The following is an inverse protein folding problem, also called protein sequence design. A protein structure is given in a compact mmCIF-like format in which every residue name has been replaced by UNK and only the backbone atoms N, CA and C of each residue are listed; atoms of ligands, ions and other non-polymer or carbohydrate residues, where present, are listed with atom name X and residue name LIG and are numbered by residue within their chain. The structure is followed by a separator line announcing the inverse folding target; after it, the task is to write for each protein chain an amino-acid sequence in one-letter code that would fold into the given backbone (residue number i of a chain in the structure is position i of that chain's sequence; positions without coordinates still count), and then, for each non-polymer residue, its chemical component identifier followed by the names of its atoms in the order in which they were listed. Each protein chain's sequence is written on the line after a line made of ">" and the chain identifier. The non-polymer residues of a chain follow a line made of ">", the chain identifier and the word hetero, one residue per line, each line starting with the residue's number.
data_IF_972459356118
#
_entry.id   IF_972459356118
#
_cell.length_a   1.000
_cell.length_b   1.000
_cell.length_c   1.000
_cell.angle_alpha   90.00
_cell.angle_beta   90.00
_cell.angle_gamma   90.00
#
_symmetry.space_group_name_H-M   'P 1'
#
loop_
_entity.id
_entity.type
_entity.pdbx_description
1 polymer ?
#
# COMPACT_ATOMS: atom_id res chain seq x y z
N UNK A 1 16.82 12.93 -20.83
CA UNK A 1 15.35 12.34 -20.31
C UNK A 1 14.84 13.80 -19.31
N UNK A 2 13.59 13.42 -18.91
CA UNK A 2 12.84 14.27 -18.22
C UNK A 2 13.45 13.47 -16.55
N UNK A 3 13.39 14.26 -15.34
CA UNK A 3 14.13 14.04 -14.56
C UNK A 3 13.01 13.63 -13.52
N UNK A 4 11.63 13.32 -13.53
CA UNK A 4 10.39 13.45 -13.15
C UNK A 4 10.28 11.73 -13.53
N UNK A 5 10.92 11.13 -14.53
CA UNK A 5 10.46 9.69 -14.98
C UNK A 5 11.90 9.11 -14.64
N UNK A 6 13.41 9.25 -14.14
CA UNK A 6 14.66 8.36 -13.67
C UNK A 6 14.10 7.57 -12.28
N UNK A 7 12.99 8.06 -11.30
CA UNK A 7 12.90 7.17 -10.36
C UNK A 7 12.23 6.15 -10.67
N UNK A 8 11.07 6.00 -11.48
CA UNK A 8 10.41 5.00 -12.24
C UNK A 8 10.73 3.97 -12.78
N UNK A 9 12.03 4.56 -13.93
CA UNK A 9 12.77 3.63 -14.53
C UNK A 9 13.55 3.19 -13.75
N UNK A 10 14.05 3.54 -13.00
CA UNK A 10 15.42 2.96 -11.90
C UNK A 10 14.50 1.05 -11.32
N UNK A 11 13.36 2.32 -10.60
CA UNK A 11 12.64 1.01 -10.12
C UNK A 11 11.94 -0.10 -10.89
N UNK A 12 11.64 0.32 -12.25
CA UNK A 12 11.29 -0.62 -13.25
C UNK A 12 12.51 -2.08 -13.67
N UNK A 13 13.30 -1.22 -13.73
CA UNK A 13 15.01 -1.91 -14.30
C UNK A 13 15.32 -2.66 -13.11
N UNK A 14 15.37 -2.50 -11.61
CA UNK A 14 15.60 -3.45 -10.15
C UNK A 14 14.86 -4.40 -10.91
N UNK A 15 13.27 -4.34 -11.33
CA UNK A 15 12.55 -5.58 -10.83
C UNK A 15 11.91 -5.88 -12.03
N UNK A 16 12.31 -5.80 -13.08
CA UNK A 16 12.19 -6.37 -14.33
C UNK A 16 13.32 -6.09 -15.21
N UNK A 17 14.34 -6.83 -15.24
CA UNK A 17 15.85 -6.63 -16.04
C UNK A 17 15.12 -6.82 -17.12
N UNK A 18 15.40 -6.38 -18.61
CA UNK A 18 15.55 -6.01 -19.96
C UNK A 18 13.89 -6.25 -20.56
N UNK A 19 13.16 -5.17 -19.34
CA UNK A 19 12.20 -4.87 -19.99
C UNK A 19 12.41 -3.71 -21.26
N UNK A 20 11.45 -3.33 -22.12
CA UNK A 20 11.48 -2.47 -23.06
C UNK A 20 11.26 -1.37 -22.50
N UNK A 21 12.02 -0.12 -22.07
CA UNK A 21 12.20 1.30 -21.45
C UNK A 21 11.65 1.87 -22.65
N UNK A 22 11.57 2.05 -23.84
CA UNK A 22 11.07 3.01 -24.95
C UNK A 22 9.55 3.39 -24.99
N UNK A 23 8.63 1.91 -24.43
CA UNK A 23 7.23 1.91 -24.98
C UNK A 23 6.61 3.33 -23.40
N UNK A 24 7.54 2.73 -21.84
CA UNK A 24 6.97 3.79 -21.04
C UNK A 24 7.60 4.73 -20.80
N UNK A 25 8.66 5.03 -21.63
CA UNK A 25 8.98 6.45 -22.06
C UNK A 25 8.41 7.30 -22.90
N UNK A 26 8.01 6.64 -24.13
CA UNK A 26 6.58 6.85 -25.26
C UNK A 26 5.26 7.14 -24.57
N UNK A 27 4.69 6.63 -23.35
CA UNK A 27 3.53 6.83 -23.16
C UNK A 27 3.59 7.91 -21.68
N UNK A 28 5.05 7.79 -21.41
CA UNK A 28 5.18 9.62 -20.62
C UNK A 28 4.75 10.74 -21.33
N UNK A 29 6.03 10.86 -22.43
CA UNK A 29 5.66 11.62 -23.64
C UNK A 29 4.06 11.99 -23.90
N UNK A 30 3.26 10.98 -24.27
CA UNK A 30 1.98 11.09 -24.73
C UNK A 30 1.61 11.55 -23.31
N UNK A 31 1.33 11.25 -22.28
CA UNK A 31 0.86 11.29 -21.30
C UNK A 31 1.19 13.74 -20.47
N UNK A 32 2.49 13.35 -20.87
CA UNK A 32 2.52 14.70 -20.58
C UNK A 32 2.57 15.61 -21.56
N UNK A 33 2.29 15.36 -22.83
CA UNK A 33 1.43 16.46 -23.91
C UNK A 33 0.06 16.37 -23.36
N UNK A 34 -0.71 15.45 -23.19
CA UNK A 34 -2.12 15.37 -23.04
C UNK A 34 -2.73 16.05 -22.30
N UNK A 35 -1.70 16.04 -21.20
CA UNK A 35 -2.32 17.03 -19.92
C UNK A 35 -1.25 18.72 -19.86
N UNK A 36 -0.73 18.72 -20.83
CA UNK A 36 -0.33 19.97 -21.14
C UNK A 36 -0.94 21.27 -21.04
N UNK A 37 -0.31 22.16 -19.41
CA UNK A 37 -1.62 23.08 -19.42
C UNK A 37 -2.15 23.04 -18.89
N UNK A 38 -2.37 21.73 -17.81
CA UNK A 38 -3.55 21.09 -16.69
C UNK A 38 -2.70 21.41 -15.17
N UNK A 39 -3.41 21.96 -14.41
CA UNK A 39 -2.74 21.90 -13.15
C UNK A 39 -3.11 21.19 -11.97
N UNK A 40 -2.72 20.75 -10.95
CA UNK A 40 -3.71 19.85 -9.98
C UNK A 40 -3.98 21.06 -8.85
N UNK A 41 -4.67 20.64 -8.35
CA UNK A 41 -4.87 21.63 -7.06
C UNK A 41 -3.76 21.60 -5.80
N UNK A 42 -3.18 21.36 -5.50
CA UNK A 42 -1.83 21.50 -5.49
C UNK A 42 -1.16 22.87 -5.89
N UNK A 43 -1.13 22.99 -7.06
CA UNK A 43 -0.48 24.15 -8.18
C UNK A 43 0.69 23.30 -8.83
N UNK A 44 1.32 21.86 -8.92
CA UNK A 44 1.88 21.11 -9.44
C UNK A 44 1.43 20.73 -11.24
N UNK A 45 2.30 20.65 -11.56
CA UNK A 45 1.38 19.56 -13.17
C UNK A 45 0.51 18.99 -13.35
N UNK A 46 -0.21 18.72 -13.90
CA UNK A 46 -1.07 17.15 -14.02
C UNK A 46 -0.14 15.91 -13.85
N UNK A 47 1.29 16.15 -15.04
CA UNK A 47 1.80 14.96 -15.07
C UNK A 47 2.19 14.33 -13.79
N UNK A 48 2.33 14.84 -13.10
CA UNK A 48 3.17 14.26 -11.56
C UNK A 48 2.46 13.30 -11.18
N UNK A 49 1.34 13.45 -11.09
CA UNK A 49 0.07 12.38 -10.44
C UNK A 49 0.52 10.78 -11.31
N UNK A 50 0.17 10.88 -12.38
CA UNK A 50 0.41 9.85 -13.02
C UNK A 50 1.82 9.30 -13.01
N UNK A 51 2.90 9.97 -12.91
CA UNK A 51 4.40 9.59 -12.68
C UNK A 51 4.16 8.57 -11.09
N UNK A 52 3.48 9.44 -10.22
CA UNK A 52 3.39 9.13 -8.87
C UNK A 52 3.00 7.63 -8.52
N UNK A 53 1.75 7.64 -9.23
CA UNK A 53 0.95 6.62 -9.71
C UNK A 53 1.77 5.11 -10.06
N UNK A 54 2.68 5.70 -11.36
CA UNK A 54 3.22 4.80 -11.78
C UNK A 54 4.55 4.12 -11.06
N UNK A 55 5.14 4.85 -10.41
CA UNK A 55 6.52 4.86 -9.21
C UNK A 55 5.83 4.01 -7.97
N UNK A 56 4.48 4.56 -7.50
CA UNK A 56 4.06 3.03 -6.86
C UNK A 56 3.70 2.01 -7.33
N UNK A 57 3.30 1.44 -8.22
CA UNK A 57 3.40 -0.02 -9.15
C UNK A 57 4.14 -0.47 -9.16
N UNK A 58 5.73 0.16 -9.67
CA UNK A 58 6.48 -0.20 -10.15
C UNK A 58 7.91 -0.55 -8.54
N UNK A 59 7.53 0.02 -7.97
CA UNK A 59 7.49 -0.40 -6.26
C UNK A 59 7.31 -1.84 -5.81
N UNK A 60 6.10 -1.43 -6.07
CA UNK A 60 5.24 -2.90 -6.08
C UNK A 60 5.88 -4.27 -7.20
N UNK A 61 6.62 -3.64 -7.81
CA UNK A 61 6.97 -4.82 -8.75
C UNK A 61 6.24 -5.32 -9.69
N UNK A 62 5.45 -4.36 -10.23
CA UNK A 62 4.60 -5.19 -11.57
C UNK A 62 5.03 -4.06 -12.75
N UNK A 63 4.73 -5.23 -14.31
CA UNK A 63 4.98 -4.62 -15.42
C UNK A 63 4.90 -3.83 -15.90
N UNK A 64 5.53 -3.59 -17.32
CA UNK A 64 5.55 -2.54 -18.04
C UNK A 64 4.11 -2.08 -18.16
N UNK A 65 3.76 -3.42 -18.73
CA UNK A 65 2.04 -3.15 -19.50
C UNK A 65 1.10 -2.12 -18.14
N UNK A 66 1.20 -2.58 -16.98
CA UNK A 66 0.88 -1.69 -15.67
C UNK A 66 0.96 -0.87 -16.07
N UNK A 67 2.52 -0.38 -15.34
CA UNK A 67 3.09 1.36 -15.64
C UNK A 67 2.51 2.00 -16.92
N UNK A 68 2.56 0.92 -18.19
CA UNK A 68 2.14 2.07 -19.08
C UNK A 68 0.81 2.38 -18.90
N UNK A 69 -0.13 1.29 -18.66
CA UNK A 69 -1.50 1.60 -18.20
C UNK A 69 -2.01 2.98 -17.26
N UNK A 70 -1.07 2.48 -16.12
CA UNK A 70 -1.47 3.68 -15.34
C UNK A 70 -1.08 5.37 -15.08
N UNK A 71 0.60 5.46 -16.21
CA UNK A 71 1.25 6.96 -17.13
C UNK A 71 -0.17 7.09 -17.45
N UNK A 72 -0.71 6.21 -18.23
CA UNK A 72 -2.22 6.52 -19.23
C UNK A 72 -3.59 7.04 -18.62
N UNK A 73 -3.84 6.47 -17.26
CA UNK A 73 -4.87 6.08 -16.75
C UNK A 73 -5.99 7.03 -17.10
N UNK A 74 -5.56 8.44 -16.46
CA UNK A 74 -6.59 9.68 -16.88
C UNK A 74 -6.47 10.66 -18.33
N UNK A 75 -6.06 9.53 -18.90
CA UNK A 75 -5.44 10.54 -20.74
C UNK A 75 -7.15 10.45 -21.24
N UNK A 76 -7.71 9.24 -21.43
CA UNK A 76 -8.70 9.00 -22.10
C UNK A 76 -9.84 9.66 -21.24
N UNK A 77 -9.95 10.29 -19.75
CA UNK A 77 -11.18 10.96 -19.12
C UNK A 77 -10.74 12.35 -19.47
N UNK A 78 -9.86 12.99 -19.01
CA UNK A 78 -9.29 13.96 -19.07
C UNK A 78 -9.19 14.99 -20.88
N UNK A 79 -8.45 14.05 -21.44
CA UNK A 79 -7.89 14.50 -22.30
C UNK A 79 -8.64 14.27 -24.08
N UNK A 80 -8.05 14.59 -24.90
CA UNK A 80 -8.46 14.38 -26.77
C UNK A 80 -8.21 13.13 -26.83
N UNK A 81 -6.93 12.14 -25.92
CA UNK A 81 -6.60 11.10 -26.59
C UNK A 81 -7.65 9.90 -26.30
N UNK A 82 -7.97 9.20 -27.32
CA UNK A 82 -9.11 8.45 -27.34
C UNK A 82 -8.63 6.64 -27.05
N UNK A 83 -9.36 6.02 -26.65
CA UNK A 83 -9.08 4.52 -26.97
C UNK A 83 -8.70 4.16 -28.03
N UNK A 84 -8.91 4.44 -28.96
CA UNK A 84 -8.96 4.08 -30.22
C UNK A 84 -7.41 4.13 -30.69
N UNK A 85 -6.89 5.10 -30.11
CA UNK A 85 -5.48 5.54 -30.43
C UNK A 85 -4.63 4.33 -29.31
N UNK A 86 -4.76 4.31 -28.80
CA UNK A 86 -4.26 3.69 -27.15
C UNK A 86 -4.43 2.36 -28.18
N UNK A 87 -5.34 1.39 -28.52
CA UNK A 87 -5.41 0.36 -28.79
C UNK A 87 -4.39 0.39 -30.08
N UNK A 88 -3.69 1.13 -31.08
CA UNK A 88 -3.10 1.45 -31.87
C UNK A 88 -1.52 1.60 -31.67
N UNK A 89 -1.13 2.38 -30.71
CA UNK A 89 0.23 2.84 -30.19
C UNK A 89 0.12 1.75 -29.19
N UNK A 90 0.45 1.27 -28.20
CA UNK A 90 0.48 0.45 -27.14
C UNK A 90 -0.38 -1.13 -27.21
N UNK A 91 -1.34 -1.11 -28.59
CA UNK A 91 -2.11 -2.55 -27.84
C UNK A 91 -2.95 -2.91 -27.39
N UNK A 92 -3.90 -4.29 -27.61
CA UNK A 92 -5.18 -4.54 -27.32
C UNK A 92 -5.01 -4.59 -25.46
N UNK A 93 -4.22 -4.84 -24.66
CA UNK A 93 -3.78 -5.60 -23.36
C UNK A 93 -4.10 -4.41 -22.65
N UNK A 94 -3.05 -2.80 -22.68
CA UNK A 94 -2.67 -1.47 -22.19
C UNK A 94 -4.01 -0.85 -22.34
N UNK A 95 -4.93 -0.78 -23.53
CA UNK A 95 -5.92 -0.17 -23.40
C UNK A 95 -7.52 -0.60 -22.94
N UNK A 96 -7.70 -2.32 -22.82
CA UNK A 96 -8.37 -2.76 -22.13
C UNK A 96 -8.45 -2.63 -20.37
N UNK A 97 -7.05 -2.28 -19.96
CA UNK A 97 -6.44 -2.16 -18.56
C UNK A 97 -6.94 -0.47 -18.22
N UNK A 98 -6.39 0.31 -19.31
CA UNK A 98 -6.96 2.22 -18.51
C UNK A 98 -8.95 1.71 -18.92
N UNK A 99 -9.52 1.15 -20.00
CA UNK A 99 -10.52 1.37 -20.52
C UNK A 99 -11.19 0.47 -18.89
N UNK A 100 -10.66 -0.47 -18.25
CA UNK A 100 -10.95 -0.92 -16.72
C UNK A 100 -10.89 -0.04 -15.79
N UNK A 101 -10.11 0.99 -15.56
CA UNK A 101 -9.78 1.79 -14.51
C UNK A 101 -10.66 2.95 -14.65
N UNK A 102 -11.09 3.72 -16.13
CA UNK A 102 -11.68 4.69 -16.57
C UNK A 102 -13.44 4.08 -16.32
N UNK A 103 -13.88 3.28 -16.36
CA UNK A 103 -15.05 2.23 -16.26
C UNK A 103 -15.29 2.05 -14.60
N UNK A 104 -14.66 2.12 -14.09
CA UNK A 104 -14.94 1.49 -12.39
C UNK A 104 -14.95 3.61 -11.93
N UNK A 105 -14.13 4.32 -12.35
CA UNK A 105 -14.40 5.49 -11.55
C UNK A 105 -15.87 6.32 -12.45
N UNK A 106 -16.74 5.50 -13.58
CA UNK A 106 -17.94 6.01 -13.27
C UNK A 106 -18.83 5.39 -12.39
N UNK A 107 -18.64 4.28 -12.28
CA UNK A 107 -19.70 2.93 -11.88
C UNK A 107 -19.36 3.72 -9.84
N UNK A 108 -18.96 4.05 -9.13
CA UNK A 108 -18.49 4.36 -7.96
C UNK A 108 -19.29 5.99 -7.28
N UNK A 109 -19.36 6.48 -8.47
CA UNK A 109 -20.39 7.79 -8.44
C UNK A 109 -21.91 7.82 -7.84
N UNK A 110 -21.92 6.71 -7.88
CA UNK A 110 -23.74 6.34 -7.46
C UNK A 110 -23.73 6.63 -5.38
N UNK A 111 -24.85 7.42 -5.24
CA UNK A 111 -25.23 7.59 -3.45
C UNK A 111 -26.19 6.33 -2.83
N UNK A 112 -26.40 5.02 -3.79
CA UNK A 112 -27.12 4.12 -3.04
C UNK A 112 -26.39 2.98 -3.96
N UNK A 113 -26.02 2.25 -3.03
CA UNK A 113 -25.73 0.56 -3.27
C UNK A 113 -24.36 -0.03 -3.18
N UNK A 114 -23.36 0.26 -1.96
CA UNK A 114 -22.50 -0.82 -1.08
C UNK A 114 -22.44 -1.66 -1.87
N UNK A 115 -23.58 -2.12 -1.83
CA UNK A 115 -23.60 -4.13 -2.49
C UNK A 115 -23.25 -4.02 -4.18
N UNK A 116 -23.87 -3.12 -4.67
CA UNK A 116 -23.82 -3.05 -6.03
C UNK A 116 -22.57 -2.35 -6.51
N UNK A 117 -21.90 -1.34 -6.10
CA UNK A 117 -20.61 -1.15 -6.22
C UNK A 117 -19.29 -2.31 -6.17
N UNK A 118 -19.57 -2.55 -4.70
CA UNK A 118 -18.53 -4.04 -4.70
C UNK A 118 -18.79 -5.24 -5.36
N UNK A 119 -20.43 -6.19 -6.16
CA UNK A 119 -20.29 -6.43 -6.91
C UNK A 119 -20.24 -6.17 -8.43
N UNK A 120 -19.89 -4.93 -8.87
CA UNK A 120 -19.70 -4.58 -10.51
C UNK A 120 -18.08 -4.31 -9.93
N UNK A 121 -17.37 -4.14 -8.94
CA UNK A 121 -15.92 -4.40 -8.63
C UNK A 121 -15.47 -5.73 -8.79
N UNK A 122 -16.59 -6.48 -8.11
CA UNK A 122 -15.95 -8.08 -8.36
C UNK A 122 -16.18 -8.32 -9.77
N UNK A 123 -17.12 -7.53 -10.42
CA UNK A 123 -17.03 -8.15 -12.06
C UNK A 123 -16.26 -8.05 -12.76
N UNK A 124 -15.94 -6.08 -12.37
CA UNK A 124 -14.03 -5.82 -12.92
C UNK A 124 -13.01 -6.90 -13.10
N UNK A 125 -12.89 -6.85 -11.79
CA UNK A 125 -12.13 -7.83 -11.14
C UNK A 125 -11.90 -9.17 -11.89
N UNK A 126 -13.02 -9.73 -12.22
CA UNK A 126 -12.77 -11.20 -12.61
C UNK A 126 -12.15 -11.20 -14.29
N UNK A 127 -11.80 -10.06 -14.73
CA UNK A 127 -10.96 -10.17 -16.25
C UNK A 127 -9.85 -9.66 -16.29
N UNK A 128 -9.74 -8.59 -15.13
CA UNK A 128 -8.02 -8.15 -14.80
C UNK A 128 -7.43 -7.72 -13.62
N UNK A 129 -6.86 -8.17 -12.77
CA UNK A 129 -6.45 -7.59 -11.10
C UNK A 129 -5.94 -6.20 -11.09
N UNK A 130 -4.93 -6.07 -12.43
CA UNK A 130 -4.06 -4.98 -12.41
C UNK A 130 -4.76 -4.03 -12.30
N UNK A 131 -6.06 -3.86 -13.14
CA UNK A 131 -6.92 -2.72 -12.72
C UNK A 131 -7.58 -2.14 -11.50
N UNK A 132 -7.63 -3.40 -10.46
CA UNK A 132 -8.03 -2.42 -9.22
C UNK A 132 -6.79 -2.30 -8.77
N UNK A 133 -5.44 -2.73 -8.94
CA UNK A 133 -4.01 -2.39 -8.81
C UNK A 133 -3.94 -1.36 -8.65
N UNK A 134 -3.94 -0.81 -10.38
CA UNK A 134 -3.80 0.40 -10.25
C UNK A 134 -5.00 1.81 -9.94
N UNK A 135 -5.75 1.32 -9.53
CA UNK A 135 -6.91 1.93 -8.99
C UNK A 135 -6.49 2.88 -7.33
N UNK A 136 -6.18 1.52 -6.81
CA UNK A 136 -5.49 1.72 -5.22
C UNK A 136 -4.55 2.13 -5.22
N UNK A 137 -3.35 2.35 -6.31
CA UNK A 137 -2.38 3.09 -6.48
C UNK A 137 -2.54 4.79 -6.44
N UNK A 138 -3.75 4.81 -7.68
CA UNK A 138 -4.34 6.32 -7.46
C UNK A 138 -5.06 6.61 -6.30
N UNK A 139 -5.91 6.07 -5.97
CA UNK A 139 -6.65 6.20 -4.32
C UNK A 139 -5.43 6.39 -3.38
N UNK A 140 -4.16 5.92 -3.47
CA UNK A 140 -3.47 6.33 -2.81
C UNK A 140 -2.81 7.55 -2.72
N UNK A 141 -2.12 7.75 -4.03
CA UNK A 141 -1.56 9.17 -4.17
C UNK A 141 -2.54 10.23 -4.15
N UNK A 142 -4.31 9.75 -4.36
CA UNK A 142 -4.96 11.42 -4.19
C UNK A 142 -5.00 11.41 -2.84
N UNK A 143 -4.85 10.28 -1.84
CA UNK A 143 -5.06 10.82 -0.41
C UNK A 143 -3.78 11.12 0.02
N UNK A 144 -2.49 10.85 -0.27
CA UNK A 144 -1.51 11.80 0.11
C UNK A 144 -2.11 13.30 -0.38
N UNK A 145 -2.41 13.66 -1.33
CA UNK A 145 -2.66 14.50 -1.29
C UNK A 145 -3.64 15.42 -1.32
N UNK A 146 -4.61 14.94 -0.65
CA UNK A 146 -6.17 15.64 0.09
C UNK A 146 -6.01 17.38 0.96
N UNK A 147 -4.87 17.38 1.43
CA UNK A 147 -4.65 18.51 1.99
C UNK A 147 -4.65 19.71 1.44
N UNK A 148 -4.54 19.71 0.02
CA UNK A 148 -5.26 20.39 -1.62
C UNK A 148 -6.39 20.84 -1.36
N UNK A 149 -7.53 19.85 -1.33
CA UNK A 149 -8.82 19.65 -1.24
C UNK A 149 -9.97 20.22 -0.55
N UNK A 150 -11.00 20.34 -0.73
CA UNK A 150 -12.06 20.74 -0.03
C UNK A 150 -11.98 19.74 1.09
N UNK A 151 -12.84 20.19 2.39
CA UNK A 151 -13.09 19.58 3.48
C UNK A 151 -13.71 18.29 2.92
N UNK A 152 -14.87 18.63 2.75
CA UNK A 152 -16.14 18.23 2.55
C UNK A 152 -15.87 17.00 1.41
N UNK A 153 -14.66 17.45 0.11
CA UNK A 153 -14.33 16.04 -0.88
C UNK A 153 -13.14 15.53 0.11
N UNK A 154 -12.48 15.74 0.81
CA UNK A 154 -11.40 14.79 1.20
C UNK A 154 -12.54 14.16 2.54
N UNK A 155 -13.52 13.99 3.46
CA UNK A 155 -14.09 13.59 3.90
C UNK A 155 -15.04 12.42 3.06
N UNK A 156 -15.50 13.05 2.30
CA UNK A 156 -16.30 11.92 1.36
C UNK A 156 -15.23 10.84 1.18
N UNK A 157 -14.35 11.42 0.24
CA UNK A 157 -13.21 10.22 -0.02
C UNK A 157 -12.60 9.42 0.94
N UNK A 158 -12.20 10.10 1.36
CA UNK A 158 -11.58 9.29 3.10
C UNK A 158 -12.97 8.15 3.94
N UNK A 159 -14.22 8.55 3.66
CA UNK A 159 -14.79 7.58 4.03
C UNK A 159 -15.40 6.37 3.27
N UNK A 160 -15.52 6.68 1.70
CA UNK A 160 -15.51 6.03 0.78
C UNK A 160 -14.05 4.87 0.71
N UNK A 161 -13.04 5.28 0.73
CA UNK A 161 -11.57 4.57 1.05
C UNK A 161 -11.41 3.77 2.23
N UNK A 162 -12.08 3.91 3.55
CA UNK A 162 -12.17 3.22 4.58
C UNK A 162 -13.46 2.10 4.44
N UNK A 163 -14.69 2.28 3.42
CA UNK A 163 -15.19 1.45 3.40
C UNK A 163 -15.23 0.19 2.36
N UNK A 164 -14.38 0.95 1.31
CA UNK A 164 -14.49 0.42 0.14
C UNK A 164 -13.01 0.17 -0.63
N UNK A 165 -12.20 0.60 -0.64
CA UNK A 165 -10.63 0.29 -0.91
C UNK A 165 -9.56 -0.24 0.33
N UNK A 166 -9.82 -0.05 1.16
CA UNK A 166 -9.12 -0.35 2.46
C UNK A 166 -9.38 -1.93 2.42
N UNK A 167 -10.52 -2.12 2.46
CA UNK A 167 -11.20 -3.96 2.18
C UNK A 167 -10.60 -4.77 1.36
N UNK A 168 -10.44 -3.73 0.30
CA UNK A 168 -10.61 -4.37 -0.80
C UNK A 168 -8.87 -4.69 -1.16
N UNK A 169 -7.89 -3.61 -0.77
CA UNK A 169 -6.14 -3.77 -0.42
C UNK A 169 -5.91 -4.95 0.37
N UNK A 170 -6.76 -5.05 1.85
CA UNK A 170 -6.67 -6.02 2.55
C UNK A 170 -6.94 -7.54 1.94
N UNK A 171 -8.24 -7.43 1.03
CA UNK A 171 -8.02 -9.03 0.07
C UNK A 171 -7.17 -9.53 -0.66
N UNK A 172 -6.74 -8.22 -1.05
CA UNK A 172 -5.47 -8.60 -2.14
C UNK A 172 -3.94 -8.68 -1.96
N UNK A 173 -3.90 -8.98 -0.39
CA UNK A 173 -2.63 -8.85 0.69
C UNK A 173 -1.47 -7.72 0.76
N UNK A 174 -2.36 -6.52 -0.12
CA UNK A 174 -1.38 -4.95 -0.24
C UNK A 174 -1.69 -4.49 0.98
N UNK A 175 -0.93 -5.07 2.22
CA UNK A 175 -1.56 -3.94 3.15
C UNK A 175 -0.51 -3.24 3.69
N UNK A 176 1.05 -2.64 2.42
CA UNK A 176 1.27 -1.61 2.43
C UNK A 176 0.22 -0.59 2.35
N UNK A 177 -0.09 -0.47 1.09
CA UNK A 177 -1.06 0.64 0.63
C UNK A 177 -2.50 0.46 1.43
N UNK A 178 -3.33 -0.58 2.27
CA UNK A 178 -3.99 -0.85 3.12
C UNK A 178 -3.89 0.16 4.54
N UNK A 179 -2.68 -0.01 5.20
CA UNK A 179 -2.35 0.71 6.36
C UNK A 179 -2.49 2.40 5.70
N UNK A 180 -1.75 2.61 4.91
CA UNK A 180 -1.54 3.99 4.23
C UNK A 180 -2.62 4.82 4.09
N UNK A 181 -3.99 4.28 3.55
CA UNK A 181 -4.84 4.36 3.17
C UNK A 181 -5.75 4.60 4.08
N UNK A 182 -5.74 3.80 5.13
CA UNK A 182 -6.06 3.46 6.50
C UNK A 182 -6.21 4.99 7.69
N UNK A 183 -4.55 5.26 7.72
CA UNK A 183 -4.19 6.08 8.69
C UNK A 183 -4.46 7.49 8.00
N UNK A 184 -4.32 7.66 6.30
CA UNK A 184 -4.83 9.28 5.79
C UNK A 184 -5.98 9.24 5.96
N UNK A 185 -6.84 8.24 5.71
CA UNK A 185 -8.42 8.52 6.38
C UNK A 185 -9.20 9.02 7.25
N UNK A 186 -7.95 8.15 8.02
CA UNK A 186 -8.59 8.29 9.63
C UNK A 186 -7.73 10.32 9.83
N UNK A 187 -6.88 9.94 9.90
CA UNK A 187 -6.57 11.33 9.63
C UNK A 187 -7.65 12.80 8.99
N UNK A 188 -8.00 12.78 7.99
CA UNK A 188 -9.05 13.43 7.61
C UNK A 188 -10.62 13.31 7.86
N UNK A 189 -11.18 12.38 8.74
CA UNK A 189 -12.08 11.87 9.35
C UNK A 189 -11.81 12.47 10.99
N UNK A 190 -11.10 12.10 11.34
CA UNK A 190 -11.27 12.69 13.22
C UNK A 190 -9.74 12.80 13.57
N UNK A 191 -9.26 14.30 13.10
CA UNK A 191 -8.19 15.17 13.03
C UNK A 191 -7.99 14.87 14.48
N UNK A 192 -8.69 15.60 15.58
CA UNK A 192 -8.21 15.40 17.04
C UNK A 192 -7.74 14.36 17.62
N UNK A 193 -8.62 13.20 17.03
CA UNK A 193 -8.10 11.55 17.70
C UNK A 193 -7.09 11.29 17.03
N UNK A 194 -6.79 11.36 15.94
CA UNK A 194 -5.29 11.62 15.35
C UNK A 194 -4.77 11.81 15.85
N UNK A 195 -4.32 13.12 16.61
CA UNK A 195 -3.64 13.91 16.69
C UNK A 195 -3.07 13.34 18.56
N UNK A 196 -4.44 13.18 19.20
CA UNK A 196 -4.26 12.60 20.67
C UNK A 196 -3.99 11.09 20.41
N UNK A 197 -3.46 10.23 19.14
CA UNK A 197 -2.90 9.23 19.46
C UNK A 197 -1.77 9.58 19.29
N UNK A 198 -1.41 10.38 18.39
CA UNK A 198 0.00 10.72 17.23
C UNK A 198 0.45 10.86 18.93
N UNK A 199 0.21 12.18 19.54
CA UNK A 199 1.29 12.62 20.57
C UNK A 199 0.93 11.02 21.76
N UNK A 200 0.41 10.67 22.05
CA UNK A 200 0.49 9.27 22.86
C UNK A 200 1.35 8.47 22.93
N UNK A 201 1.43 8.10 20.86
CA UNK A 201 2.93 7.65 20.39
C UNK A 201 4.01 8.14 20.52
N UNK A 202 4.02 9.32 20.45
CA UNK A 202 5.29 9.99 20.59
C UNK A 202 5.86 10.46 21.79
N UNK A 203 4.93 10.39 22.92
CA UNK A 203 5.26 10.63 24.14
C UNK A 203 5.93 9.64 25.02
N UNK A 204 5.67 8.21 24.03
CA UNK A 204 6.46 6.73 24.53
C UNK A 204 7.27 6.26 23.52
N UNK A 205 7.84 6.77 22.56
CA UNK A 205 8.42 6.46 21.15
C UNK A 205 9.76 6.32 21.99
N UNK A 206 10.55 7.23 22.72
CA UNK A 206 12.26 7.66 23.06
C UNK A 206 12.58 6.36 23.48
N UNK A 207 11.82 5.75 24.71
CA UNK A 207 11.61 4.65 25.69
C UNK A 207 11.63 3.00 24.95
N UNK A 208 10.48 2.95 23.88
CA UNK A 208 10.25 2.06 22.92
C UNK A 208 11.78 2.26 22.06
N UNK A 209 12.27 2.81 21.45
CA UNK A 209 12.70 3.01 20.00
C UNK A 209 14.50 2.32 21.03
N UNK A 210 14.56 2.93 22.78
CA UNK A 210 15.78 2.15 22.68
C UNK A 210 15.42 0.55 23.10
N UNK A 211 14.61 0.58 23.72
CA UNK A 211 13.98 -0.96 24.11
C UNK A 211 14.12 -1.82 22.59
N UNK A 212 13.28 -1.71 21.51
CA UNK A 212 13.36 -2.02 20.52
C UNK A 212 14.65 -2.20 19.68
N UNK A 213 15.13 -0.94 19.68
CA UNK A 213 17.42 -1.41 19.22
C UNK A 213 17.81 -2.47 20.33
N UNK A 214 17.95 -2.52 21.41
CA UNK A 214 18.09 -3.52 22.46
C UNK A 214 17.71 -4.68 21.85
N UNK A 215 16.64 -5.10 21.67
CA UNK A 215 15.99 -6.30 21.41
C UNK A 215 16.48 -6.95 20.00
N UNK A 216 15.95 -5.44 18.79
CA UNK A 216 17.20 -5.92 17.48
C UNK A 216 18.17 -6.32 17.60
N UNK A 217 19.44 -5.57 18.20
CA UNK A 217 20.53 -6.07 18.26
C UNK A 217 20.92 -7.68 18.90
N UNK A 218 20.04 -7.92 20.02
CA UNK A 218 20.06 -9.00 20.43
C UNK A 218 19.59 -10.42 19.76
N UNK A 219 18.82 -9.97 19.15
CA UNK A 219 18.00 -10.96 18.36
C UNK A 219 19.26 -11.39 16.87
N UNK A 220 19.73 -10.49 16.33
CA UNK A 220 20.37 -10.03 15.67
C UNK A 220 21.72 -10.81 16.10
N UNK A 221 22.37 -10.84 17.30
CA UNK A 221 23.31 -11.21 17.40
C UNK A 221 23.13 -13.25 17.85
N UNK A 222 22.00 -13.42 18.48
CA UNK A 222 21.47 -14.75 18.47
C UNK A 222 21.72 -15.81 17.05
N UNK A 223 20.83 -14.97 16.14
CA UNK A 223 20.61 -15.28 14.81
C UNK A 223 22.16 -15.19 14.09
N UNK A 224 22.91 -14.61 14.51
CA UNK A 224 24.06 -15.09 13.96
C UNK A 224 25.29 -16.22 14.20
N UNK A 225 25.08 -16.24 15.96
CA UNK A 225 25.81 -17.29 16.32
C UNK A 225 25.20 -18.71 15.57
N UNK A 226 23.71 -18.92 15.79
CA UNK A 226 23.38 -19.64 14.66
C UNK A 226 23.39 -19.86 13.46
N UNK A 227 23.65 -19.08 12.66
CA UNK A 227 24.26 -19.01 11.35
C UNK A 227 23.16 -18.62 10.50
N UNK A 228 22.39 -18.22 10.69
CA UNK A 228 21.37 -17.50 10.17
C UNK A 228 21.07 -16.54 9.73
N UNK A 229 21.20 -15.98 8.13
CA UNK A 229 21.21 -14.84 7.77
C UNK A 229 19.73 -14.23 8.18
N UNK A 230 19.35 -13.11 8.77
CA UNK A 230 18.06 -12.66 8.84
C UNK A 230 17.90 -11.07 8.97
N UNK A 231 16.87 -10.44 8.30
CA UNK A 231 17.02 -8.73 8.34
C UNK A 231 15.75 -8.51 9.90
N UNK A 232 16.49 -8.26 10.94
CA UNK A 232 15.76 -8.06 11.56
C UNK A 232 15.25 -6.53 11.82
N UNK A 233 14.06 -5.97 11.88
CA UNK A 233 13.50 -4.58 11.95
C UNK A 233 12.07 -4.31 13.25
N UNK A 234 12.04 -3.21 13.36
CA UNK A 234 11.14 -2.84 14.23
C UNK A 234 9.56 -2.48 13.56
N UNK A 235 8.69 -3.09 13.84
CA UNK A 235 7.67 -2.79 13.35
C UNK A 235 6.93 -1.73 14.09
N UNK A 236 6.46 -0.55 13.06
CA UNK A 236 5.69 0.17 13.54
C UNK A 236 3.98 0.06 13.64
N UNK A 237 3.69 0.67 14.37
CA UNK A 237 2.04 0.02 14.36
C UNK A 237 1.29 1.34 13.90
N UNK A 238 0.27 1.08 13.29
CA UNK A 238 -0.30 1.97 12.51
C UNK A 238 -1.55 2.69 12.97
N UNK A 239 -1.46 4.00 13.10
CA UNK A 239 -2.55 4.82 14.41
C UNK A 239 -3.93 4.26 13.91
N UNK A 240 -4.33 3.97 12.84
CA UNK A 240 -5.96 3.61 12.72
C UNK A 240 -6.27 1.95 13.11
N UNK A 241 -4.87 1.57 13.54
CA UNK A 241 -5.39 -0.15 13.98
C UNK A 241 -5.16 0.17 15.51
N UNK A 242 -4.78 1.18 15.88
CA UNK A 242 -4.87 1.32 17.54
C UNK A 242 -6.18 1.93 18.03
N UNK A 243 -6.52 2.73 17.32
CA UNK A 243 -8.30 3.17 17.10
C UNK A 243 -8.68 2.26 17.19
N UNK A 244 -8.83 1.50 16.31
CA UNK A 244 -9.89 0.33 15.98
C UNK A 244 -9.76 -0.58 17.05
N UNK A 245 -8.83 -0.66 17.89
CA UNK A 245 -8.60 -1.77 18.90
C UNK A 245 -9.18 -1.32 20.26
N UNK A 246 -9.05 0.18 20.29
CA UNK A 246 -9.08 1.21 21.51
C UNK A 246 -10.64 0.95 21.61
N UNK A 247 -11.73 1.83 20.38
CA UNK A 247 -12.73 1.88 20.24
C UNK A 247 -13.49 0.67 20.37
N UNK A 248 -13.13 -0.75 19.00
CA UNK A 248 -14.19 -1.45 18.74
C UNK A 248 -14.04 -2.26 19.86
N UNK A 249 -12.60 -2.79 20.60
CA UNK A 249 -12.28 -3.71 21.49
C UNK A 249 -12.46 -3.45 23.45
N UNK A 250 -12.97 -1.88 23.12
CA UNK A 250 -12.79 -1.61 24.51
C UNK A 250 -11.13 -1.43 25.34
N UNK A 251 -10.13 -1.42 24.86
CA UNK A 251 -8.96 -2.03 25.57
C UNK A 251 -8.17 -0.88 25.77
N UNK A 252 -8.05 -0.55 26.98
CA UNK A 252 -7.30 0.36 27.45
C UNK A 252 -5.65 0.96 26.21
N UNK A 253 -5.31 2.06 26.23
CA UNK A 253 -4.13 2.64 25.03
C UNK A 253 -2.85 1.39 25.99
N UNK A 254 -2.57 1.62 27.07
CA UNK A 254 -1.88 1.00 27.40
C UNK A 254 -1.28 -0.45 27.37
N UNK A 255 -2.22 -1.57 27.43
CA UNK A 255 -2.22 -2.60 27.30
C UNK A 255 -2.16 -3.39 25.44
N UNK A 256 -2.65 -1.61 24.42
CA UNK A 256 -2.75 -2.08 23.51
C UNK A 256 -0.98 -2.11 23.02
N UNK A 257 -0.46 -0.69 23.34
CA UNK A 257 0.96 0.15 23.14
C UNK A 257 2.07 -0.45 23.49
N UNK A 258 1.87 -1.34 24.44
CA UNK A 258 3.15 -2.19 25.19
C UNK A 258 3.84 -3.46 24.54
N UNK A 259 2.86 -3.82 23.30
CA UNK A 259 4.23 -4.79 22.62
C UNK A 259 4.67 -4.14 21.68
N UNK A 260 5.91 -4.15 21.99
CA UNK A 260 7.18 -4.35 20.85
C UNK A 260 6.89 -5.33 19.82
N UNK A 261 6.82 -4.23 18.66
CA UNK A 261 6.32 -5.47 17.08
C UNK A 261 7.82 -5.56 16.68
N UNK A 262 8.68 -6.69 16.51
CA UNK A 262 9.59 -7.51 15.85
C UNK A 262 9.07 -8.21 14.63
N UNK A 263 10.49 -7.80 13.70
CA UNK A 263 9.71 -8.22 12.28
C UNK A 263 10.99 -8.64 11.61
N UNK A 264 11.23 -10.18 11.62
CA UNK A 264 12.33 -10.76 11.27
C UNK A 264 11.94 -11.43 9.97
N UNK A 265 12.46 -10.87 8.44
CA UNK A 265 12.61 -11.60 7.13
C UNK A 265 14.17 -12.36 6.71
N UNK A 266 13.89 -13.77 6.15
CA UNK A 266 14.53 -14.97 6.13
C UNK A 266 14.40 -15.18 5.07
N UNK A 267 15.78 -15.85 4.35
CA UNK A 267 15.36 -15.95 2.72
C UNK A 267 14.32 -17.42 2.44
N UNK A 268 14.47 -18.05 3.31
CA UNK A 268 13.86 -19.84 3.35
C UNK A 268 12.64 -20.18 4.41
N UNK A 269 12.25 -20.70 4.53
CA UNK A 269 10.86 -21.29 5.45
C UNK A 269 11.39 -22.06 6.25
N UNK A 270 12.31 -22.94 6.23
CA UNK A 270 13.26 -23.59 7.09
C UNK A 270 13.51 -22.56 7.99
N UNK A 271 14.20 -21.55 7.64
CA UNK A 271 14.98 -20.00 7.97
C UNK A 271 14.02 -19.76 9.58
N UNK A 272 12.74 -19.05 8.60
CA UNK A 272 11.21 -19.13 9.74
C UNK A 272 11.49 -19.96 11.04
N UNK A 273 11.57 -21.00 10.72
CA UNK A 273 11.02 -22.01 11.87
C UNK A 273 12.34 -22.16 12.65
N UNK A 274 13.97 -21.86 12.48
CA UNK A 274 14.97 -21.89 12.61
C UNK A 274 14.50 -20.42 13.42
N UNK A 275 14.42 -19.66 13.28
CA UNK A 275 14.06 -18.10 13.86
C UNK A 275 13.44 -18.12 15.34
N UNK A 276 12.06 -19.09 15.02
CA UNK A 276 11.12 -19.14 16.08
C UNK A 276 11.65 -20.03 17.12
N UNK A 277 13.05 -21.06 16.97
CA UNK A 277 13.26 -21.58 17.86
C UNK A 277 14.03 -21.11 18.83
N UNK A 278 15.16 -19.91 18.23
CA UNK A 278 15.74 -19.34 18.21
C UNK A 278 15.15 -18.05 19.50
N UNK A 279 14.47 -17.81 19.27
CA UNK A 279 13.23 -16.21 20.35
C UNK A 279 12.76 -17.29 21.11
N UNK A 280 12.10 -18.73 20.50
CA UNK A 280 11.92 -19.56 21.99
C UNK A 280 12.68 -19.86 23.45
N UNK A 281 14.52 -20.26 22.27
CA UNK A 281 15.02 -20.41 23.15
C UNK A 281 15.81 -19.15 24.52
N UNK A 282 15.39 -18.22 24.19
CA UNK A 282 15.54 -16.66 24.76
C UNK A 282 14.51 -16.36 25.53
N UNK A 283 13.53 -16.65 25.03
CA UNK A 283 12.50 -15.70 25.91
C UNK A 283 11.35 -16.27 25.78
N UNK A 284 10.25 -17.16 26.98
CA UNK A 284 9.11 -18.07 27.03
C UNK A 284 8.05 -17.42 26.25
N UNK A 285 7.52 -17.82 25.47
CA UNK A 285 6.25 -18.07 25.01
C UNK A 285 5.26 -17.98 25.32
N UNK A 286 4.06 -17.21 25.29
CA UNK A 286 2.71 -16.71 25.95
C UNK A 286 2.26 -18.02 25.28
N UNK A 287 1.59 -18.81 25.96
CA UNK A 287 0.63 -19.93 25.49
C UNK A 287 -0.97 -19.21 24.53
N UNK A 288 -1.21 -20.18 23.37
CA UNK A 288 -1.74 -19.48 22.79
C UNK A 288 -1.89 -17.88 22.05
N UNK A 289 -0.68 -17.69 21.66
CA UNK A 289 -0.52 -16.22 21.32
C UNK A 289 0.76 -16.95 20.07
N UNK A 290 0.90 -17.96 19.71
CA UNK A 290 1.63 -18.77 18.56
C UNK A 290 0.08 -18.67 17.30
N UNK A 291 0.86 -18.48 16.38
CA UNK A 291 0.37 -18.54 14.92
C UNK A 291 0.98 -19.05 13.67
N UNK A 292 0.63 -20.23 13.31
CA UNK A 292 1.53 -20.49 12.65
C UNK A 292 0.56 -20.19 10.47
N UNK A 293 0.88 -18.91 9.99
CA UNK A 293 0.34 -18.58 8.80
C UNK A 293 1.58 -19.35 7.69
N UNK A 294 2.25 -19.91 8.20
CA UNK A 294 2.87 -20.65 6.92
C UNK A 294 2.57 -22.02 6.20
N UNK A 295 1.83 -22.67 7.39
CA UNK A 295 1.05 -23.74 7.57
C UNK A 295 -0.35 -23.70 6.99
N UNK A 296 -0.61 -22.20 7.68
CA UNK A 296 -2.18 -22.29 7.32
C UNK A 296 -2.52 -20.45 6.86
N UNK A 297 -1.78 -20.24 4.85
CA UNK A 297 -2.19 -18.67 5.00
C UNK A 297 -3.56 -18.49 5.30
N UNK A 298 -3.42 -16.97 5.51
CA UNK A 298 -5.01 -16.39 5.38
C UNK A 298 -5.27 -16.48 3.83
N UNK A 299 -6.75 -16.08 3.99
CA UNK A 299 -7.52 -16.24 2.74
C UNK A 299 -6.38 -15.18 1.69
N UNK A 300 -5.78 -14.11 1.86
CA UNK A 300 -5.39 -13.12 0.96
C UNK A 300 -3.54 -13.33 0.96
N UNK A 301 -3.97 -15.10 1.28
CA UNK A 301 -1.84 -15.41 0.75
C UNK A 301 -1.16 -15.03 1.69
N UNK A 302 -1.52 -14.15 3.06
CA UNK A 302 -0.37 -13.98 3.89
C UNK A 302 0.35 -15.01 4.72
N UNK A 303 1.50 -15.30 4.55
CA UNK A 303 2.55 -15.92 5.05
C UNK A 303 2.95 -15.68 6.18
N UNK A 304 3.41 -15.82 7.22
CA UNK A 304 4.21 -15.25 8.63
C UNK A 304 3.61 -16.07 9.66
N UNK A 305 5.23 -16.47 10.68
CA UNK A 305 5.01 -17.08 11.88
C UNK A 305 5.02 -15.74 12.86
N UNK A 306 3.56 -15.83 14.05
CA UNK A 306 3.49 -14.85 14.20
C UNK A 306 3.53 -15.66 16.46
N UNK A 307 4.38 -14.89 16.72
CA UNK A 307 4.80 -15.45 18.46
C UNK A 307 4.84 -14.21 19.37
N UNK A 308 4.33 -14.41 20.53
CA UNK A 308 4.35 -13.72 21.59
C UNK A 308 4.99 -14.14 22.60
N UNK A 309 5.98 -13.29 22.70
CA UNK A 309 7.20 -13.93 24.25
C UNK A 309 6.93 -12.97 25.75
N UNK A 310 7.76 -13.11 26.52
CA UNK A 310 7.84 -12.53 27.64
C UNK A 310 9.23 -12.34 27.95
N UNK A 311 9.93 -11.17 28.13
CA UNK A 311 11.57 -11.17 28.33
C UNK A 311 12.07 -9.61 28.67
#
# INVERSE_FOLDING_TARGET
>A
MDTLIAPLIASLSQHHPGTNLSDVERAYEIAKQAHSGQMRKSGDEYITHPVAVAEILAELGLNSETIIAALLHDTVEDTTYSLVQMRVDFGEKIANLVDGVTKLDKLIYGPTAEAETVRKMVIAMSRDIRVLVIKLADRLHNARTWGYVSQENSERKARETLDIYAPLAHRLGMNAIKWELEDLSFQVLEPKKYDEIARLVTERSTSREALSSDVIAVVQEDLAKDGIEATVTGRQKHYYSVYQKMVVRGRDFNDIYDLVGIRVLVKDVRDCYAVLGSIHARWSPIPGRFKDYIAMPKFNLYQSLHTTVIG
#
